data_IF_224467083064
#
_entry.id   IF_224467083064
#
_cell.length_a   1.000
_cell.length_b   1.000
_cell.length_c   1.000
_cell.angle_alpha   90.00
_cell.angle_beta   90.00
_cell.angle_gamma   90.00
#
_symmetry.space_group_name_H-M   'P 1'
#
loop_
_entity.id
_entity.type
_entity.pdbx_description
1 polymer ?
#
# COMPACT_ATOMS: atom_id res chain seq x y z
N UNK A 1 39.96 -79.74 7.12
CA UNK A 1 39.77 -79.56 5.85
C UNK A 1 38.46 -78.58 5.96
N UNK A 2 38.55 -77.11 6.49
CA UNK A 2 37.43 -76.64 7.10
C UNK A 2 37.32 -75.33 5.64
N UNK A 3 36.04 -75.40 4.84
CA UNK A 3 35.87 -74.73 3.96
C UNK A 3 35.13 -73.66 4.38
N UNK A 4 35.46 -72.55 4.30
CA UNK A 4 34.97 -70.94 4.79
C UNK A 4 34.05 -70.33 3.03
N UNK A 5 32.48 -70.23 3.52
CA UNK A 5 31.85 -69.76 2.68
C UNK A 5 31.65 -67.92 2.71
N UNK A 6 32.23 -67.32 2.00
CA UNK A 6 32.12 -65.86 1.94
C UNK A 6 31.46 -65.69 1.05
N UNK A 7 29.94 -64.81 2.31
CA UNK A 7 28.82 -64.34 1.43
C UNK A 7 29.44 -62.51 1.49
N UNK A 8 29.01 -62.74 -0.21
CA UNK A 8 29.39 -60.71 -0.34
C UNK A 8 27.97 -60.11 -0.14
N UNK A 9 27.72 -59.29 0.71
CA UNK A 9 26.65 -58.13 0.98
C UNK A 9 26.79 -57.12 -0.13
N UNK A 10 26.36 -57.29 -1.36
CA UNK A 10 25.58 -56.03 -2.19
C UNK A 10 25.14 -55.36 -1.61
N UNK A 11 25.83 -53.78 -1.21
CA UNK A 11 24.46 -52.31 -0.89
C UNK A 11 24.08 -52.10 -1.77
N UNK A 12 22.80 -51.68 -2.09
CA UNK A 12 22.30 -51.49 -2.98
C UNK A 12 22.33 -49.45 -2.79
N UNK A 13 22.44 -48.80 -3.24
CA UNK A 13 22.75 -47.32 -2.62
C UNK A 13 21.41 -46.64 -3.68
N UNK A 14 20.38 -46.45 -2.80
CA UNK A 14 19.17 -45.91 -3.34
C UNK A 14 19.42 -44.04 -3.85
N UNK A 15 19.76 -43.82 -4.75
CA UNK A 15 19.56 -42.34 -5.15
C UNK A 15 18.68 -41.50 -4.98
N UNK A 16 18.09 -41.05 -3.86
CA UNK A 16 17.22 -40.55 -4.11
C UNK A 16 17.26 -38.66 -4.77
N UNK A 17 16.79 -39.13 -6.24
CA UNK A 17 16.49 -37.62 -7.08
C UNK A 17 15.54 -36.71 -6.23
N UNK A 18 15.84 -35.94 -5.46
CA UNK A 18 15.34 -34.53 -5.28
C UNK A 18 14.89 -33.88 -6.46
N UNK A 19 13.25 -33.91 -6.74
CA UNK A 19 13.17 -32.37 -7.51
C UNK A 19 12.56 -31.51 -7.14
N UNK A 20 13.99 -30.51 -7.02
CA UNK A 20 13.55 -29.26 -6.41
C UNK A 20 13.40 -28.41 -7.85
N UNK A 21 11.77 -28.22 -7.28
CA UNK A 21 11.51 -27.66 -8.54
C UNK A 21 11.88 -26.19 -8.09
N UNK A 22 12.58 -25.52 -9.55
CA UNK A 22 12.99 -23.76 -9.30
C UNK A 22 11.88 -23.50 -9.02
N UNK A 23 12.02 -22.66 -7.61
CA UNK A 23 11.41 -21.72 -7.02
C UNK A 23 11.98 -20.35 -8.40
N UNK A 24 10.48 -20.04 -8.70
CA UNK A 24 10.42 -19.20 -9.99
C UNK A 24 11.25 -17.65 -8.84
N UNK A 25 12.62 -17.24 -8.71
CA UNK A 25 12.86 -15.67 -8.23
C UNK A 25 11.73 -14.68 -8.22
N UNK A 26 10.99 -14.39 -7.68
CA UNK A 26 9.55 -12.82 -7.53
C UNK A 26 10.15 -11.90 -8.30
N UNK A 27 9.36 -11.54 -9.38
CA UNK A 27 9.34 -10.48 -10.32
C UNK A 27 9.92 -9.50 -9.23
N UNK A 28 11.11 -8.51 -9.45
CA UNK A 28 11.26 -7.30 -8.63
C UNK A 28 10.13 -6.31 -9.22
N UNK A 29 10.67 -5.24 -8.21
CA UNK A 29 8.96 -4.40 -8.81
C UNK A 29 9.24 -3.84 -9.82
N UNK A 30 8.93 -3.58 -10.86
CA UNK A 30 8.66 -2.54 -11.89
C UNK A 30 9.89 -0.99 -11.72
N UNK A 31 10.72 -0.92 -13.09
CA UNK A 31 11.96 0.45 -12.89
C UNK A 31 11.07 1.74 -11.44
N UNK A 32 9.67 2.21 -11.96
CA UNK A 32 9.11 3.47 -11.82
C UNK A 32 9.17 2.76 -10.03
N UNK A 33 9.55 1.79 -9.26
CA UNK A 33 9.27 1.78 -7.87
C UNK A 33 10.25 0.76 -7.57
N UNK A 34 11.40 1.05 -8.11
CA UNK A 34 13.06 0.40 -8.11
C UNK A 34 13.43 1.18 -7.09
N UNK A 35 13.27 2.19 -6.77
CA UNK A 35 13.95 3.27 -6.48
C UNK A 35 13.56 4.13 -5.35
N UNK A 36 13.19 5.10 -4.27
CA UNK A 36 13.18 5.60 -3.47
C UNK A 36 13.30 7.06 -3.34
N UNK A 37 14.25 7.92 -4.71
CA UNK A 37 14.50 9.06 -5.12
C UNK A 37 13.54 9.97 -5.58
N UNK A 38 13.52 11.10 -5.11
CA UNK A 38 12.21 11.83 -5.59
C UNK A 38 12.53 11.92 -7.13
N UNK A 39 11.30 11.81 -7.90
CA UNK A 39 11.12 12.15 -9.41
C UNK A 39 11.15 13.58 -9.76
N UNK A 40 11.58 14.23 -10.51
CA UNK A 40 11.28 15.36 -11.17
C UNK A 40 10.74 15.31 -12.61
N UNK A 41 9.03 15.85 -12.57
CA UNK A 41 7.97 15.42 -13.62
C UNK A 41 7.62 17.23 -14.00
N UNK A 42 6.74 16.83 -14.92
CA UNK A 42 5.99 18.35 -15.71
C UNK A 42 4.53 17.34 -16.55
N UNK A 43 4.06 17.61 -15.89
CA UNK A 43 2.82 17.22 -16.17
C UNK A 43 1.67 18.36 -16.49
N UNK A 44 1.34 18.47 -17.96
CA UNK A 44 0.54 19.27 -18.50
C UNK A 44 -0.42 18.97 -18.99
N UNK A 45 -1.53 19.35 -18.83
CA UNK A 45 -2.98 19.26 -19.27
C UNK A 45 -4.00 20.29 -19.01
N UNK A 46 -5.13 20.44 -19.34
CA UNK A 46 -6.33 21.00 -19.20
C UNK A 46 -6.70 20.82 -17.75
N UNK A 47 -6.28 21.50 -16.99
CA UNK A 47 -6.59 21.23 -15.28
C UNK A 47 -7.84 21.88 -14.59
N UNK A 48 -8.14 22.74 -15.54
CA UNK A 48 -9.44 23.66 -15.24
C UNK A 48 -10.72 22.98 -15.54
N UNK A 49 -10.58 22.38 -16.99
CA UNK A 49 -11.77 21.68 -17.24
C UNK A 49 -11.56 19.67 -17.32
N UNK A 50 -11.06 19.23 -16.20
CA UNK A 50 -10.61 17.94 -15.76
C UNK A 50 -12.15 17.84 -14.78
N UNK A 51 -13.25 17.06 -15.62
CA UNK A 51 -14.46 16.54 -15.23
C UNK A 51 -14.16 16.01 -13.26
N UNK A 52 -15.11 16.53 -12.56
CA UNK A 52 -14.81 15.71 -11.43
C UNK A 52 -16.22 14.29 -11.24
N UNK A 53 -16.76 14.17 -12.38
CA UNK A 53 -17.40 12.77 -12.72
C UNK A 53 -16.83 12.27 -13.32
N UNK A 54 -16.70 10.93 -12.36
CA UNK A 54 -15.82 9.86 -12.76
C UNK A 54 -16.07 8.48 -14.24
N UNK A 55 -17.23 8.91 -14.43
CA UNK A 55 -17.80 8.78 -15.87
C UNK A 55 -17.25 9.25 -16.94
N UNK A 56 -16.79 10.71 -16.87
CA UNK A 56 -16.43 11.46 -17.86
C UNK A 56 -14.81 10.95 -18.03
N UNK A 57 -14.91 11.35 -20.00
CA UNK A 57 -14.23 10.54 -20.37
C UNK A 57 -12.78 11.57 -20.37
N UNK A 58 -11.89 10.75 -20.22
CA UNK A 58 -10.23 11.22 -19.82
C UNK A 58 -9.64 12.50 -20.43
N UNK A 59 -9.07 13.64 -20.10
CA UNK A 59 -8.48 14.69 -20.86
C UNK A 59 -7.06 14.28 -21.63
N UNK A 60 -6.86 14.86 -22.40
CA UNK A 60 -4.99 14.46 -22.97
C UNK A 60 -4.31 15.25 -22.00
N UNK A 61 -2.81 15.04 -22.10
CA UNK A 61 -1.78 15.55 -21.66
C UNK A 61 -0.70 14.90 -21.51
N UNK A 62 0.47 15.46 -21.30
CA UNK A 62 1.95 15.16 -21.27
C UNK A 62 2.43 15.16 -20.18
N UNK A 63 3.24 14.30 -20.29
CA UNK A 63 4.27 14.02 -18.95
C UNK A 63 5.56 14.02 -19.41
N UNK A 64 6.15 14.67 -18.68
CA UNK A 64 7.70 14.80 -18.83
C UNK A 64 8.70 14.25 -18.09
N UNK A 65 9.30 13.83 -17.87
CA UNK A 65 10.74 13.15 -16.94
C UNK A 65 12.03 14.32 -17.09
N UNK A 66 11.92 15.00 -15.99
CA UNK A 66 13.21 15.30 -15.95
C UNK A 66 14.38 14.46 -15.49
N UNK A 67 16.08 15.43 -15.56
CA UNK A 67 17.20 14.75 -15.52
C UNK A 67 17.99 14.27 -16.33
N UNK A 68 19.10 12.84 -15.91
CA UNK A 68 19.89 12.43 -17.52
C UNK A 68 19.25 11.82 -18.02
N UNK A 69 18.01 11.55 -17.99
CA UNK A 69 17.35 10.25 -18.92
C UNK A 69 15.96 11.21 -19.38
N UNK A 70 15.76 12.51 -19.91
CA UNK A 70 14.61 13.12 -19.94
C UNK A 70 13.67 12.24 -21.00
N UNK A 71 12.49 12.06 -20.71
CA UNK A 71 11.34 11.18 -20.90
C UNK A 71 10.20 12.37 -21.93
N UNK A 72 8.86 12.41 -22.89
CA UNK A 72 8.12 12.73 -22.95
C UNK A 72 6.90 11.88 -23.37
N UNK A 73 5.85 11.53 -22.77
CA UNK A 73 4.57 10.57 -23.44
C UNK A 73 3.59 11.43 -23.21
N UNK A 74 2.67 11.23 -24.06
CA UNK A 74 1.35 11.43 -24.40
C UNK A 74 0.38 10.47 -23.12
N UNK A 75 -0.10 11.00 -22.48
CA UNK A 75 -1.26 10.36 -21.43
C UNK A 75 -2.27 10.93 -21.40
N UNK A 76 -3.37 10.39 -20.90
CA UNK A 76 -4.70 10.38 -20.58
C UNK A 76 -5.07 10.73 -18.89
N UNK A 77 -5.96 11.75 -18.94
CA UNK A 77 -6.37 11.93 -17.50
C UNK A 77 -7.88 12.05 -16.93
N UNK A 78 -7.75 11.62 -16.13
CA UNK A 78 -9.15 11.51 -15.16
C UNK A 78 -8.92 12.03 -13.73
N UNK A 79 -10.13 11.88 -13.05
CA UNK A 79 -10.25 12.05 -11.85
C UNK A 79 -10.63 11.02 -10.85
N UNK A 80 -10.28 10.81 -9.82
CA UNK A 80 -9.79 8.97 -9.21
C UNK A 80 -10.92 9.58 -7.90
N UNK A 81 -11.11 8.47 -6.80
CA UNK A 81 -11.65 8.33 -5.60
C UNK A 81 -13.01 9.40 -5.39
N UNK A 82 -13.05 8.89 -4.28
CA UNK A 82 -14.51 9.19 -3.74
C UNK A 82 -15.12 11.16 -2.58
N UNK A 83 -13.88 10.87 -1.65
CA UNK A 83 -14.21 11.75 -0.73
C UNK A 83 -13.45 12.63 -1.67
N UNK A 84 -12.07 12.55 -1.98
CA UNK A 84 -11.07 13.94 -2.63
C UNK A 84 -11.27 14.16 -4.17
N UNK A 85 -12.59 13.60 -4.39
CA UNK A 85 -12.84 13.93 -6.06
C UNK A 85 -14.27 15.27 -5.57
N UNK A 86 -14.55 15.02 -4.54
CA UNK A 86 -15.82 16.42 -4.39
C UNK A 86 -14.57 17.72 -4.28
N UNK A 87 -15.24 18.72 -4.91
CA UNK A 87 -14.61 20.22 -4.92
C UNK A 87 -14.26 20.87 -3.53
N UNK A 88 -15.52 20.68 -2.72
CA UNK A 88 -14.64 21.45 -1.35
C UNK A 88 -14.09 20.60 -0.18
N UNK A 89 -13.75 19.12 -0.71
CA UNK A 89 -13.00 18.41 0.17
C UNK A 89 -11.50 18.87 -0.80
N UNK A 90 -11.34 19.01 -2.15
CA UNK A 90 -10.06 18.79 -2.14
C UNK A 90 -10.26 19.95 -3.82
N UNK A 91 -9.60 20.72 -3.96
CA UNK A 91 -9.25 21.73 -5.28
C UNK A 91 -8.33 20.84 -6.17
N UNK A 92 -7.58 20.43 -6.03
CA UNK A 92 -6.90 19.39 -6.66
C UNK A 92 -7.10 17.92 -6.72
N UNK A 93 -7.75 17.08 -7.12
CA UNK A 93 -8.61 15.81 -6.64
C UNK A 93 -6.71 14.59 -6.98
N UNK A 94 -7.26 13.91 -6.46
CA UNK A 94 -6.31 12.26 -6.96
C UNK A 94 -6.38 12.16 -8.72
N UNK A 95 -5.42 11.95 -9.54
CA UNK A 95 -5.60 11.36 -10.83
C UNK A 95 -4.91 10.07 -10.95
N UNK A 96 -5.97 9.87 -12.13
CA UNK A 96 -5.49 8.39 -12.71
C UNK A 96 -4.91 9.13 -14.36
N UNK A 97 -3.54 8.36 -14.01
CA UNK A 97 -2.56 8.94 -15.45
C UNK A 97 -2.80 7.53 -16.41
N UNK A 98 -3.00 7.68 -17.52
CA UNK A 98 -3.26 6.26 -18.38
C UNK A 98 -2.24 7.05 -19.82
N UNK A 99 -0.87 5.72 -19.87
CA UNK A 99 -0.50 6.08 -20.92
C UNK A 99 -0.88 5.97 -22.21
N UNK A 100 -1.14 6.83 -23.52
CA UNK A 100 -1.35 6.66 -24.15
C UNK A 100 -0.79 5.54 -25.46
N UNK A 101 0.40 5.56 -25.12
CA UNK A 101 1.28 4.10 -26.09
C UNK A 101 2.24 3.81 -24.68
N UNK A 102 2.57 2.58 -25.11
CA UNK A 102 3.23 1.63 -24.03
C UNK A 102 4.47 2.37 -24.00
N UNK A 103 5.15 2.63 -22.84
CA UNK A 103 6.37 2.90 -22.32
C UNK A 103 7.85 2.26 -22.64
N UNK A 104 8.84 3.41 -23.43
CA UNK A 104 9.65 2.03 -23.88
C UNK A 104 10.47 1.56 -23.00
N UNK A 105 11.70 0.46 -23.37
CA UNK A 105 12.29 -0.52 -22.78
C UNK A 105 12.97 0.06 -21.43
N UNK A 106 13.57 1.45 -22.10
CA UNK A 106 14.51 1.81 -21.32
C UNK A 106 13.60 3.25 -20.36
N UNK A 107 12.78 3.40 -20.57
CA UNK A 107 11.64 4.56 -19.52
C UNK A 107 11.78 3.74 -18.20
N UNK A 108 11.30 4.80 -17.23
CA UNK A 108 11.09 4.11 -15.84
C UNK A 108 9.82 3.87 -15.17
N UNK A 109 8.89 4.70 -16.86
CA UNK A 109 7.23 4.04 -16.99
C UNK A 109 7.64 2.51 -17.34
N UNK A 110 8.21 1.73 -17.95
CA UNK A 110 8.22 0.40 -18.47
C UNK A 110 7.16 -0.77 -17.88
N UNK A 111 6.61 -1.02 -18.94
CA UNK A 111 5.68 -2.17 -17.95
C UNK A 111 4.46 -0.92 -17.70
N UNK A 112 4.31 0.28 -17.15
CA UNK A 112 3.19 0.58 -16.69
C UNK A 112 2.11 0.59 -17.93
N UNK A 113 0.90 0.77 -17.56
CA UNK A 113 -0.01 0.96 -18.26
C UNK A 113 -0.72 2.19 -17.63
N UNK A 114 -1.56 2.40 -16.48
CA UNK A 114 -1.91 3.45 -15.94
C UNK A 114 -1.31 3.48 -14.80
N UNK A 115 -1.21 4.33 -13.33
CA UNK A 115 -1.24 4.91 -12.65
C UNK A 115 -1.85 5.93 -11.75
N UNK A 116 -1.93 5.23 -10.30
CA UNK A 116 -2.62 6.00 -9.43
C UNK A 116 -1.87 7.37 -8.94
N UNK A 117 -2.48 8.47 -8.91
CA UNK A 117 -1.40 9.67 -8.95
C UNK A 117 -2.06 9.90 -7.36
N UNK A 118 -1.64 10.31 -6.64
CA UNK A 118 -1.93 11.24 -5.13
C UNK A 118 -1.31 12.56 -5.35
N UNK A 119 -2.55 13.69 -4.60
CA UNK A 119 -1.86 14.64 -5.43
C UNK A 119 -1.83 15.75 -4.11
N UNK A 120 -1.54 16.98 -4.31
CA UNK A 120 -1.63 17.44 -2.91
C UNK A 120 -2.91 18.38 -2.33
N UNK A 121 -4.40 17.60 -3.07
CA UNK A 121 -5.31 18.19 -2.08
C UNK A 121 -5.93 19.59 -2.54
N UNK A 122 -5.27 20.67 -1.88
CA UNK A 122 -5.26 21.96 -1.79
C UNK A 122 -3.93 22.81 -2.25
N UNK A 123 -4.43 24.36 -2.76
CA UNK A 123 -3.37 24.66 -3.02
C UNK A 123 -2.36 25.36 -2.19
N UNK A 124 -2.73 25.28 -0.71
CA UNK A 124 -1.94 25.49 0.52
C UNK A 124 -0.72 24.68 0.73
N UNK A 125 0.82 25.20 0.51
CA UNK A 125 1.55 24.14 1.05
C UNK A 125 1.66 23.05 2.15
N UNK A 126 1.01 23.42 3.49
CA UNK A 126 0.73 22.61 4.17
C UNK A 126 0.26 21.18 3.95
N UNK A 127 -1.31 21.13 3.04
CA UNK A 127 -1.55 19.95 2.34
C UNK A 127 -0.34 18.88 2.25
N UNK A 128 0.81 19.65 1.59
CA UNK A 128 1.71 18.41 1.17
C UNK A 128 2.29 17.78 2.14
N UNK A 129 2.16 18.58 3.66
CA UNK A 129 2.32 17.31 4.98
C UNK A 129 1.74 16.23 5.18
N UNK A 130 0.05 16.31 4.72
CA UNK A 130 -0.46 15.31 4.78
C UNK A 130 -0.45 13.87 3.89
N UNK A 131 -0.08 14.59 2.53
CA UNK A 131 0.33 14.05 1.36
C UNK A 131 1.56 13.03 1.58
N UNK A 132 2.91 13.67 2.63
CA UNK A 132 3.60 12.89 2.87
C UNK A 132 3.65 11.75 4.09
N UNK A 133 2.38 12.41 4.79
CA UNK A 133 2.35 11.45 6.09
C UNK A 133 1.74 10.28 5.90
N UNK A 134 0.92 10.34 4.21
CA UNK A 134 0.47 8.97 3.94
C UNK A 134 1.32 8.25 2.97
N UNK A 135 2.31 9.05 2.30
CA UNK A 135 3.56 8.47 1.89
C UNK A 135 4.19 7.55 2.35
N UNK A 136 4.36 8.00 3.53
CA UNK A 136 5.35 7.47 4.64
C UNK A 136 4.23 6.05 5.27
N UNK A 137 2.97 6.20 5.63
CA UNK A 137 2.24 5.03 5.96
C UNK A 137 2.41 4.11 4.66
N UNK A 138 2.59 3.89 3.62
CA UNK A 138 2.60 3.35 2.57
C UNK A 138 4.32 2.56 2.39
N UNK A 139 5.15 3.74 2.72
CA UNK A 139 6.67 2.71 2.79
C UNK A 139 6.45 2.28 3.98
N UNK A 140 6.19 2.61 5.61
CA UNK A 140 6.19 2.08 6.63
C UNK A 140 5.49 0.55 6.67
N UNK A 141 4.48 -0.06 5.96
CA UNK A 141 3.78 -1.08 5.46
C UNK A 141 4.72 -2.09 4.79
N UNK A 142 5.49 -1.65 3.68
CA UNK A 142 6.11 -1.97 2.98
C UNK A 142 7.35 -2.73 3.75
N UNK A 143 7.71 -1.80 4.53
CA UNK A 143 9.08 -2.38 5.40
C UNK A 143 8.80 -3.97 6.17
N UNK A 144 7.51 -3.71 6.47
CA UNK A 144 6.96 -4.83 7.19
C UNK A 144 6.48 -6.09 6.31
N UNK A 145 6.07 -6.09 5.42
CA UNK A 145 5.89 -7.27 4.00
C UNK A 145 6.33 -7.11 2.35
N UNK A 146 6.50 -8.18 2.47
CA UNK A 146 6.48 -7.87 0.40
C UNK A 146 5.04 -7.78 -0.54
N UNK A 147 3.96 -8.32 0.33
CA UNK A 147 2.25 -7.86 0.15
C UNK A 147 1.99 -6.39 0.60
N UNK A 148 2.89 -5.79 -0.01
CA UNK A 148 2.31 -4.26 0.26
C UNK A 148 2.29 -3.54 -1.45
N UNK A 149 1.63 -2.62 -1.49
CA UNK A 149 2.28 -1.65 -2.40
C UNK A 149 3.01 -0.72 -2.27
N UNK A 150 3.89 -0.86 -3.51
CA UNK A 150 5.43 0.01 -3.77
C UNK A 150 4.34 1.28 -4.04
N UNK A 151 5.43 2.42 -3.53
CA UNK A 151 4.84 4.04 -3.66
C UNK A 151 6.65 4.72 -4.36
N UNK A 152 6.02 5.70 -5.36
CA UNK A 152 7.47 6.74 -5.70
C UNK A 152 6.54 7.96 -5.69
N UNK A 153 7.84 8.67 -5.02
CA UNK A 153 7.52 9.79 -4.50
C UNK A 153 7.77 10.72 -5.74
N UNK A 154 7.11 12.07 -6.23
CA UNK A 154 7.43 12.68 -7.32
C UNK A 154 7.05 14.20 -7.14
N UNK A 155 8.19 15.13 -7.49
CA UNK A 155 8.29 16.65 -7.41
C UNK A 155 7.49 17.04 -9.05
N UNK A 156 6.29 17.24 -9.23
CA UNK A 156 5.28 17.70 -10.54
C UNK A 156 5.05 19.10 -10.19
N UNK A 157 5.21 19.91 -11.62
CA UNK A 157 5.42 21.05 -12.21
C UNK A 157 4.21 20.89 -13.10
N UNK A 158 2.90 21.04 -12.35
CA UNK A 158 1.82 20.99 -13.39
C UNK A 158 1.66 22.34 -14.22
N UNK A 159 1.51 22.33 -15.65
CA UNK A 159 0.95 23.43 -16.40
C UNK A 159 -0.13 23.09 -17.48
N UNK A 160 -0.50 24.36 -17.75
CA UNK A 160 -1.91 24.55 -18.96
C UNK A 160 -0.85 24.01 -20.15
N UNK A 161 -2.22 23.96 -21.36
CA UNK A 161 -1.51 23.18 -22.74
C UNK A 161 -1.07 24.29 -23.12
N UNK A 162 -0.70 25.70 -22.73
CA UNK A 162 -0.02 27.26 -23.44
C UNK A 162 1.12 27.04 -22.93
N UNK A 163 1.39 26.17 -21.76
CA UNK A 163 3.11 26.11 -21.04
C UNK A 163 2.95 26.54 -19.98
N UNK A 164 1.44 27.64 -19.67
CA UNK A 164 1.60 28.56 -18.42
C UNK A 164 1.66 27.54 -16.99
N UNK A 165 2.40 28.00 -15.61
CA UNK A 165 2.69 26.79 -14.81
C UNK A 165 1.55 27.35 -13.69
N UNK A 166 1.20 26.42 -13.59
CA UNK A 166 -0.28 26.05 -12.67
C UNK A 166 0.02 26.02 -11.11
N UNK A 167 0.93 25.36 -10.67
CA UNK A 167 1.96 24.82 -9.25
C UNK A 167 2.73 23.98 -9.71
N UNK A 168 3.78 24.06 -8.58
CA UNK A 168 4.65 22.68 -8.41
C UNK A 168 4.13 22.23 -7.43
N UNK A 169 4.07 21.18 -7.06
CA UNK A 169 3.93 20.36 -5.99
C UNK A 169 4.44 19.14 -5.86
N UNK A 170 4.83 17.94 -4.85
CA UNK A 170 4.46 17.01 -4.49
C UNK A 170 3.47 16.20 -4.91
N UNK A 171 3.44 15.00 -4.87
CA UNK A 171 2.65 13.86 -5.32
C UNK A 171 3.57 12.49 -5.22
N UNK A 172 1.96 11.26 -5.18
CA UNK A 172 2.97 9.99 -5.22
C UNK A 172 2.38 8.95 -6.25
N UNK A 173 2.76 8.62 -7.30
CA UNK A 173 2.14 7.49 -7.81
C UNK A 173 2.27 5.93 -6.85
N UNK A 174 1.15 5.07 -7.16
CA UNK A 174 1.03 3.82 -6.31
C UNK A 174 1.13 2.80 -7.25
N UNK A 175 1.86 2.01 -6.90
CA UNK A 175 1.74 0.58 -7.63
C UNK A 175 0.42 -0.34 -7.91
N UNK A 176 0.24 -0.74 -9.26
CA UNK A 176 -0.85 -1.19 -9.48
C UNK A 176 -0.79 -3.19 -8.54
N UNK A 177 -2.22 -3.06 -8.51
CA UNK A 177 -2.51 -4.17 -7.39
C UNK A 177 -1.98 -5.46 -7.95
N UNK A 178 -2.04 -5.53 -9.80
CA UNK A 178 -1.22 -6.53 -10.32
C UNK A 178 -0.17 -6.90 -10.26
N UNK A 179 0.56 -5.53 -10.41
CA UNK A 179 2.09 -6.18 -10.37
C UNK A 179 2.40 -6.30 -8.79
N UNK A 180 1.37 -5.95 -7.66
CA UNK A 180 1.95 -6.47 -6.20
C UNK A 180 1.23 -8.15 -6.01
N UNK A 181 0.57 -8.38 -6.66
CA UNK A 181 0.40 -9.82 -6.87
C UNK A 181 1.42 -10.61 -7.53
N UNK A 182 1.56 -10.21 -8.91
CA UNK A 182 2.48 -10.88 -10.01
C UNK A 182 3.59 -11.21 -8.79
N UNK A 183 4.44 -9.74 -8.40
CA UNK A 183 5.55 -10.13 -8.01
C UNK A 183 6.08 -10.82 -6.64
N UNK A 184 4.73 -11.24 -6.24
CA UNK A 184 4.56 -11.90 -4.74
C UNK A 184 4.39 -13.69 -5.15
N UNK A 185 4.04 -14.08 -6.46
CA UNK A 185 3.55 -15.14 -7.54
C UNK A 185 2.01 -15.82 -6.93
N UNK A 186 1.55 -14.59 -6.84
CA UNK A 186 -0.03 -14.94 -5.94
C UNK A 186 -1.09 -14.20 -7.50
N UNK A 187 -2.36 -14.34 -6.51
CA UNK A 187 -3.36 -13.94 -7.87
C UNK A 187 -4.26 -13.03 -7.15
N UNK A 188 -4.96 -11.92 -7.49
CA UNK A 188 -6.27 -11.31 -7.31
C UNK A 188 -7.26 -12.18 -7.11
N UNK A 189 -8.01 -11.54 -5.57
CA UNK A 189 -8.92 -11.90 -5.71
C UNK A 189 -9.92 -11.11 -6.36
N UNK A 190 -11.47 -11.60 -6.99
CA UNK A 190 -12.36 -10.67 -8.01
C UNK A 190 -13.55 -10.97 -7.62
N UNK A 191 -14.47 -10.25 -8.01
CA UNK A 191 -15.74 -10.70 -7.88
C UNK A 191 -16.39 -11.32 -6.52
N UNK A 192 -15.93 -11.26 -5.69
CA UNK A 192 -16.39 -11.61 -4.44
C UNK A 192 -16.80 -10.55 -3.32
N UNK A 193 -18.00 -10.32 -3.26
CA UNK A 193 -18.46 -9.66 -2.70
C UNK A 193 -18.18 -9.23 -1.18
N UNK A 194 -18.18 -10.57 -0.59
CA UNK A 194 -17.58 -10.67 1.18
C UNK A 194 -16.89 -12.56 1.34
N UNK A 195 -16.00 -12.22 1.85
CA UNK A 195 -15.65 -13.44 2.90
C UNK A 195 -15.59 -13.96 4.22
N UNK A 196 -15.54 -14.59 4.50
CA UNK A 196 -15.43 -15.12 6.34
C UNK A 196 -14.12 -14.75 6.63
N UNK A 197 -13.99 -14.15 7.92
CA UNK A 197 -12.84 -14.38 8.97
C UNK A 197 -11.65 -15.21 8.44
N UNK A 198 -12.69 -16.47 8.39
CA UNK A 198 -11.58 -17.86 8.54
C UNK A 198 -11.25 -17.66 7.09
N UNK A 199 -11.32 -17.40 6.38
CA UNK A 199 -10.58 -17.66 5.14
C UNK A 199 -9.58 -16.72 4.57
N UNK A 200 -9.42 -15.56 5.74
CA UNK A 200 -7.81 -15.00 5.46
C UNK A 200 -6.71 -15.75 6.27
N UNK A 201 -4.99 -15.77 5.54
CA UNK A 201 -4.41 -15.98 6.55
C UNK A 201 -4.54 -15.19 7.87
N UNK A 202 -4.11 -15.89 8.91
CA UNK A 202 -3.96 -15.35 10.13
C UNK A 202 -3.13 -14.53 10.34
N UNK A 203 -1.83 -14.72 10.02
CA UNK A 203 -0.65 -13.98 10.25
C UNK A 203 -0.77 -12.78 9.43
N UNK A 204 -1.26 -12.28 8.02
CA UNK A 204 -1.57 -11.72 7.16
C UNK A 204 -2.72 -10.64 8.02
N UNK A 205 -3.48 -11.16 8.01
CA UNK A 205 -4.87 -10.42 9.10
C UNK A 205 -4.09 -9.94 10.15
N UNK A 206 -3.50 -10.47 10.97
CA UNK A 206 -3.26 -10.05 12.15
C UNK A 206 -1.98 -8.94 11.75
N UNK A 207 -1.27 -8.79 11.40
CA UNK A 207 -0.33 -7.78 10.37
C UNK A 207 -1.27 -6.71 10.08
N UNK A 208 -2.51 -6.65 9.18
CA UNK A 208 -2.56 -5.83 8.83
C UNK A 208 -3.40 -4.88 10.07
N UNK A 209 -4.30 -6.01 10.76
CA UNK A 209 -5.18 -5.28 12.02
C UNK A 209 -4.30 -4.34 12.81
N UNK A 210 -3.23 -5.08 13.21
CA UNK A 210 -1.69 -4.36 14.08
C UNK A 210 -1.20 -3.13 13.62
N UNK A 211 -1.12 -2.87 12.48
CA UNK A 211 -0.15 -2.18 10.94
C UNK A 211 -1.55 -0.84 11.36
N UNK A 212 -2.87 -1.11 10.64
CA UNK A 212 -3.93 -0.11 10.81
C UNK A 212 -4.15 0.70 12.27
N UNK A 213 -3.90 -0.23 13.41
CA UNK A 213 -4.15 0.15 14.88
C UNK A 213 -2.63 1.29 14.90
N UNK A 214 -1.94 1.19 14.25
CA UNK A 214 -0.50 1.68 14.86
C UNK A 214 -0.61 3.10 14.00
N UNK A 215 -1.34 3.44 13.09
CA UNK A 215 -1.80 4.38 12.06
C UNK A 215 -3.01 5.24 12.68
N UNK A 216 -3.62 3.93 13.41
CA UNK A 216 -5.19 4.77 13.58
C UNK A 216 -5.56 5.05 12.36
N UNK A 217 -5.63 4.13 11.31
CA UNK A 217 -6.75 4.09 10.32
C UNK A 217 -7.80 3.27 10.53
N UNK A 218 -9.27 3.71 10.87
CA UNK A 218 -10.81 2.85 10.74
C UNK A 218 -11.04 2.66 9.52
N UNK A 219 -10.81 3.54 8.86
CA UNK A 219 -11.39 3.32 7.49
C UNK A 219 -11.07 1.92 6.45
N UNK A 220 -11.35 0.82 7.37
CA UNK A 220 -11.37 0.00 6.46
C UNK A 220 -11.89 -1.40 6.72
N UNK A 221 -12.20 -2.42 5.88
CA UNK A 221 -12.66 -3.70 6.49
C UNK A 221 -12.13 -5.08 5.33
N UNK A 222 -11.84 -5.93 6.17
CA UNK A 222 -10.93 -7.09 5.30
C UNK A 222 -12.02 -8.27 4.73
N UNK A 223 -13.13 -8.49 5.13
CA UNK A 223 -13.84 -9.22 4.78
C UNK A 223 -15.35 -9.07 3.92
N UNK A 224 -15.47 -7.31 3.89
CA UNK A 224 -16.21 -6.66 3.03
C UNK A 224 -16.01 -5.55 2.27
N UNK A 225 -16.85 -4.95 1.07
CA UNK A 225 -16.85 -4.17 0.49
C UNK A 225 -18.09 -3.35 1.02
N UNK A 226 -18.19 -2.03 0.33
CA UNK A 226 -19.31 -1.09 0.51
C UNK A 226 -20.10 -1.18 -0.40
N UNK A 227 -21.54 -1.38 0.00
CA UNK A 227 -22.76 -1.43 -0.15
C UNK A 227 -22.78 -1.91 -2.04
N UNK A 228 -22.58 -2.78 -2.61
CA UNK A 228 -22.98 -2.82 -3.88
C UNK A 228 -21.62 -2.77 -4.50
N UNK A 229 -20.42 -3.03 -4.01
CA UNK A 229 -19.36 -3.03 -4.32
C UNK A 229 -18.57 -4.52 -3.56
N UNK A 230 -17.41 -5.15 -4.73
CA UNK A 230 -17.10 -6.37 -4.37
C UNK A 230 -16.40 -5.81 -3.41
N UNK A 231 -15.73 -6.71 -2.13
CA UNK A 231 -14.89 -7.16 -1.20
C UNK A 231 -13.61 -6.45 -2.13
N UNK A 232 -12.62 -6.03 -0.90
CA UNK A 232 -13.29 -5.09 0.33
C UNK A 232 -12.61 -3.92 0.65
N UNK A 233 -13.44 -3.22 1.41
CA UNK A 233 -12.79 -1.64 1.63
C UNK A 233 -11.44 -1.04 2.31
N UNK A 234 -10.78 0.03 1.23
CA UNK A 234 -9.52 -0.16 1.80
C UNK A 234 -8.87 -1.25 1.37
N UNK A 235 -9.24 -2.57 1.38
CA UNK A 235 -7.90 -3.75 1.70
C UNK A 235 -7.91 -4.40 -0.18
N UNK A 236 -7.10 -4.73 -0.66
CA UNK A 236 -6.71 -5.86 -1.47
C UNK A 236 -6.84 -7.19 -1.25
N UNK A 237 -7.52 -8.40 -1.90
CA UNK A 237 -7.33 -9.60 -1.26
C UNK A 237 -6.45 -10.53 -2.52
N UNK A 238 -5.56 -11.20 -2.10
CA UNK A 238 -4.84 -11.95 -3.09
C UNK A 238 -4.61 -13.63 -2.09
N UNK A 239 -4.91 -14.38 -3.16
CA UNK A 239 -3.79 -15.77 -2.67
C UNK A 239 -3.11 -16.20 -3.68
N UNK A 240 -2.89 -17.74 -3.65
CA UNK A 240 -2.56 -18.76 -4.56
C UNK A 240 -3.07 -18.63 -5.46
N UNK A 241 -2.39 -19.22 -7.07
CA UNK A 241 -2.55 -19.33 -8.19
C UNK A 241 -4.15 -19.67 -8.11
N UNK A 242 -5.53 -19.25 -8.87
CA UNK A 242 -6.19 -19.76 -9.10
C UNK A 242 -7.59 -19.64 -8.20
N UNK A 243 -7.17 -18.59 -7.34
CA UNK A 243 -8.08 -18.04 -5.87
C UNK A 243 -9.23 -17.81 -6.71
N UNK A 244 -10.24 -18.40 -5.61
CA UNK A 244 -11.54 -18.52 -6.09
C UNK A 244 -12.37 -17.65 -4.62
N UNK A 245 -13.92 -17.00 -4.43
CA UNK A 245 -14.44 -16.79 -3.69
C UNK A 245 -14.20 -18.25 -2.41
N UNK A 246 -13.68 -19.68 -2.53
CA UNK A 246 -14.02 -20.43 -1.65
C UNK A 246 -12.95 -20.77 -1.32
N UNK A 247 -11.49 -19.92 -1.69
CA UNK A 247 -10.29 -20.40 -1.60
C UNK A 247 -10.17 -19.69 0.07
N UNK A 248 -9.38 -20.29 0.67
CA UNK A 248 -8.55 -20.10 2.34
C UNK A 248 -7.01 -19.29 2.29
N UNK A 249 -6.76 -18.53 3.32
CA UNK A 249 -5.26 -18.21 3.50
C UNK A 249 -5.36 -17.27 1.96
N UNK A 250 -6.22 -16.41 2.25
CA UNK A 250 -6.22 -14.65 1.53
C UNK A 250 -5.74 -14.14 2.49
N UNK A 251 -4.71 -13.39 1.43
CA UNK A 251 -3.76 -12.11 2.33
C UNK A 251 -4.01 -10.81 1.70
N UNK A 252 -4.82 -9.91 2.72
CA UNK A 252 -5.65 -8.51 2.91
C UNK A 252 -4.10 -7.94 2.62
N UNK A 253 -4.55 -7.09 1.39
CA UNK A 253 -2.99 -6.02 1.46
C UNK A 253 -3.52 -4.29 2.09
N UNK A 254 -3.49 -3.83 2.60
CA UNK A 254 -3.76 -2.49 3.03
C UNK A 254 -3.38 -1.55 2.11
N UNK A 255 -4.01 -0.39 1.97
CA UNK A 255 -4.20 1.01 0.82
C UNK A 255 -5.11 2.16 1.51
N UNK A 256 -4.80 3.10 0.82
CA UNK A 256 -5.70 4.37 1.20
C UNK A 256 -6.13 4.93 2.40
N UNK A 257 -4.43 5.87 3.01
CA UNK A 257 -4.44 5.96 4.35
C UNK A 257 -4.54 7.15 4.83
N UNK A 258 -5.35 7.81 3.79
CA UNK A 258 -5.56 9.76 3.93
C UNK A 258 -6.27 9.61 5.04
N UNK A 259 -7.33 8.62 5.83
CA UNK A 259 -8.10 9.07 6.99
C UNK A 259 -7.02 8.51 8.05
N UNK A 260 -6.14 7.78 7.56
CA UNK A 260 -5.46 7.88 9.13
C UNK A 260 -5.26 8.65 10.27
N UNK A 261 -5.27 8.27 11.62
CA UNK A 261 -4.62 9.14 12.43
C UNK A 261 -3.59 9.20 12.37
N UNK A 262 -2.25 8.97 11.92
CA UNK A 262 -0.83 9.82 11.79
C UNK A 262 -0.89 10.66 10.62
N UNK A 263 -2.07 10.81 9.54
CA UNK A 263 -2.17 11.52 8.32
C UNK A 263 -3.08 12.68 9.19
N UNK A 264 -3.91 12.80 10.18
CA UNK A 264 -4.88 13.53 10.35
C UNK A 264 -5.36 14.31 9.28
N UNK A 265 -5.63 14.15 8.24
CA UNK A 265 -6.19 15.21 7.01
C UNK A 265 -7.10 16.03 7.63
N UNK A 266 -7.11 17.13 7.45
CA UNK A 266 -8.06 17.84 7.84
C UNK A 266 -9.73 17.44 7.16
N UNK A 267 -10.44 16.74 6.11
CA UNK A 267 -11.35 15.83 5.65
C UNK A 267 -11.19 14.78 6.48
N UNK A 268 -10.93 13.90 7.22
CA UNK A 268 -11.00 13.00 7.81
C UNK A 268 -11.69 12.96 8.83
N UNK A 269 -12.63 11.98 8.70
CA UNK A 269 -13.24 11.20 9.91
C UNK A 269 -13.53 10.23 10.35
N UNK A 270 -14.39 9.77 11.71
CA UNK A 270 -14.11 8.43 11.67
C UNK A 270 -15.38 7.93 11.16
N UNK A 271 -15.13 6.56 10.59
CA UNK A 271 -16.43 5.20 9.71
C UNK A 271 -17.57 5.65 10.23
N UNK A 272 -18.65 5.96 9.91
CA UNK A 272 -20.41 5.38 10.21
C UNK A 272 -20.17 4.33 11.27
N UNK A 273 -20.60 4.22 12.70
CA UNK A 273 -20.84 2.92 13.24
C UNK A 273 -19.59 3.07 13.73
N UNK A 274 -18.35 3.20 13.79
CA UNK A 274 -17.19 3.89 14.94
C UNK A 274 -17.33 4.94 15.59
N UNK A 275 -17.53 4.69 17.05
CA UNK A 275 -17.20 5.91 18.04
C UNK A 275 -16.12 6.05 18.55
N UNK A 276 -15.40 7.13 18.21
CA UNK A 276 -14.69 7.80 18.72
C UNK A 276 -14.68 9.18 18.51
N UNK A 277 -13.84 10.06 19.04
CA UNK A 277 -14.09 11.12 19.29
C UNK A 277 -13.16 11.81 18.14
N UNK A 278 -12.29 11.25 17.28
CA UNK A 278 -11.77 11.87 16.12
C UNK A 278 -10.88 10.65 15.62
N UNK A 279 -10.06 10.95 14.47
CA UNK A 279 -9.15 9.78 13.93
C UNK A 279 -8.40 9.30 14.29
N UNK A 280 -7.61 10.23 15.20
CA UNK A 280 -6.54 10.14 16.48
C UNK A 280 -6.54 8.88 17.37
N UNK A 281 -7.79 8.74 17.63
CA UNK A 281 -8.20 7.66 18.34
C UNK A 281 -8.13 6.41 17.95
N UNK A 282 -7.10 5.64 18.37
CA UNK A 282 -6.68 4.36 18.26
C UNK A 282 -8.05 3.23 18.21
N UNK A 283 -8.60 2.22 17.76
CA UNK A 283 -9.34 1.30 18.27
C UNK A 283 -8.71 0.02 17.37
N UNK A 284 -8.71 -0.64 17.74
CA UNK A 284 -8.39 -2.23 17.68
C UNK A 284 -9.54 -2.95 16.72
N UNK A 285 -9.59 -3.60 15.42
CA UNK A 285 -10.40 -4.26 14.89
C UNK A 285 -10.18 -5.39 13.99
N UNK A 286 -8.60 -6.19 14.56
CA UNK A 286 -8.48 -7.30 14.36
C UNK A 286 -9.67 -8.47 14.83
N UNK A 287 -9.29 -9.85 14.05
CA UNK A 287 -10.86 -11.11 14.66
C UNK A 287 -10.25 -11.26 15.91
N UNK A 288 -10.87 -11.74 16.70
CA UNK A 288 -10.24 -12.39 17.86
C UNK A 288 -9.80 -13.74 17.61
N UNK A 289 -10.21 -14.29 16.41
CA UNK A 289 -9.72 -15.71 15.98
C UNK A 289 -8.47 -15.55 15.61
N UNK A 290 -7.50 -14.24 15.45
CA UNK A 290 -6.40 -14.06 15.16
C UNK A 290 -5.14 -13.32 16.24
N UNK A 291 -5.58 -13.65 17.38
CA UNK A 291 -5.46 -12.95 18.79
C UNK A 291 -3.39 -13.49 18.80
N UNK A 292 -3.72 -14.56 18.73
CA UNK A 292 -2.16 -14.97 18.70
C UNK A 292 -0.96 -14.46 17.49
N UNK A 293 -1.24 -14.80 16.35
CA UNK A 293 -0.72 -13.80 15.36
C UNK A 293 -0.40 -12.37 15.57
N UNK A 294 -1.81 -11.93 16.50
CA UNK A 294 -1.60 -10.48 16.50
C UNK A 294 -0.62 -9.90 17.73
N UNK A 295 -0.58 -10.90 18.55
CA UNK A 295 0.44 -10.44 19.62
C UNK A 295 1.89 -11.13 19.59
N UNK A 296 1.65 -12.31 18.57
CA UNK A 296 3.35 -12.33 18.05
C UNK A 296 3.98 -11.12 17.16
N UNK A 297 3.17 -10.58 16.28
CA UNK A 297 3.40 -9.31 15.25
C UNK A 297 3.78 -8.56 16.25
N UNK A 298 2.96 -7.95 17.33
CA UNK A 298 3.16 -7.02 18.20
C UNK A 298 4.32 -6.84 18.59
N UNK A 299 4.69 -8.11 19.49
CA UNK A 299 6.02 -8.57 20.11
C UNK A 299 7.05 -8.11 18.71
N UNK A 300 6.82 -8.74 17.55
CA UNK A 300 8.02 -8.16 16.69
C UNK A 300 7.87 -7.35 16.27
N UNK A 301 6.90 -6.21 16.07
CA UNK A 301 6.97 -5.00 15.77
C UNK A 301 7.66 -4.08 16.33
N UNK A 302 7.15 -3.83 17.56
CA UNK A 302 7.96 -3.90 18.86
C UNK A 302 9.49 -3.36 18.53
N UNK A 303 10.20 -4.87 18.10
CA UNK A 303 11.54 -4.90 18.05
C UNK A 303 11.93 -3.79 16.68
N UNK A 304 11.15 -3.65 15.87
CA UNK A 304 11.25 -2.80 14.60
C UNK A 304 11.07 -1.22 14.58
N UNK A 305 11.13 -0.89 15.91
CA UNK A 305 11.23 0.69 16.35
C UNK A 305 11.61 1.57 15.68
N UNK A 306 13.22 1.21 15.30
CA UNK A 306 14.32 2.47 15.00
C UNK A 306 14.17 2.20 13.60
N UNK A 307 14.48 0.90 13.39
CA UNK A 307 13.78 1.06 11.81
C UNK A 307 12.75 1.68 11.09
N UNK A 308 11.73 1.43 11.74
CA UNK A 308 10.28 1.93 11.74
C UNK A 308 10.49 3.83 11.61
N UNK A 309 11.08 3.98 12.68
CA UNK A 309 11.27 5.46 12.63
C UNK A 309 12.11 5.89 11.92
N UNK A 310 13.06 5.51 11.53
CA UNK A 310 13.93 5.77 10.47
C UNK A 310 12.87 6.44 8.96
N UNK A 311 12.24 5.63 8.48
CA UNK A 311 11.29 5.54 7.44
C UNK A 311 10.52 6.91 7.50
N UNK A 312 10.23 7.04 8.84
CA UNK A 312 9.30 8.62 8.80
C UNK A 312 10.41 9.85 9.13
N UNK A 313 11.69 9.16 9.46
CA UNK A 313 12.33 10.64 10.10
C UNK A 313 13.47 10.98 8.32
N UNK A 314 13.54 10.04 7.10
CA UNK A 314 13.93 9.99 6.15
C UNK A 314 13.12 10.38 5.09
N UNK A 315 11.38 10.77 5.37
CA UNK A 315 10.42 11.20 5.06
C UNK A 315 11.07 12.11 3.81
N UNK A 316 11.73 12.52 2.35
CA UNK A 316 11.57 14.15 1.92
C UNK A 316 10.84 15.07 2.08
N UNK A 317 11.43 16.37 2.91
CA UNK A 317 10.39 17.17 2.71
C UNK A 317 9.24 17.42 3.85
N UNK A 318 9.42 16.46 4.73
CA UNK A 318 8.59 16.61 5.52
C UNK A 318 9.03 17.22 6.90
N UNK A 319 8.22 18.24 7.53
CA UNK A 319 8.44 19.25 8.22
C UNK A 319 8.77 18.83 9.62
N UNK A 320 9.78 19.48 10.08
CA UNK A 320 10.29 19.37 11.59
C UNK A 320 9.35 18.91 12.65
N UNK A 321 7.90 19.81 12.61
CA UNK A 321 7.08 20.15 13.21
C UNK A 321 6.03 19.12 12.99
N UNK A 322 5.58 18.73 11.97
CA UNK A 322 4.80 17.37 11.40
C UNK A 322 6.03 16.40 12.01
N UNK A 323 7.07 16.07 11.58
CA UNK A 323 7.97 14.84 11.98
C UNK A 323 7.85 14.44 13.45
N UNK A 324 7.83 15.52 14.39
CA UNK A 324 8.43 15.37 15.98
C UNK A 324 6.54 15.02 16.12
N UNK A 325 5.69 15.29 15.55
CA UNK A 325 4.05 15.18 15.71
C UNK A 325 3.97 13.50 15.18
N UNK A 326 4.33 13.13 14.53
CA UNK A 326 4.14 11.69 14.06
C UNK A 326 4.94 11.04 14.87
N UNK A 327 6.32 11.31 14.78
CA UNK A 327 7.05 10.55 15.66
C UNK A 327 6.85 9.85 16.92
N UNK A 328 6.00 11.47 17.87
CA UNK A 328 5.41 11.12 19.53
C UNK A 328 4.18 10.32 18.97
N UNK A 329 3.29 10.37 18.45
CA UNK A 329 1.97 9.40 17.76
C UNK A 329 2.60 7.68 17.66
N UNK A 330 3.43 7.79 16.72
CA UNK A 330 3.73 6.23 16.62
C UNK A 330 5.17 6.11 17.78
N UNK A 331 5.38 7.11 18.38
CA UNK A 331 6.26 6.20 19.55
C UNK A 331 5.07 5.55 20.62
N UNK A 332 4.10 6.66 21.06
CA UNK A 332 2.71 6.22 21.69
C UNK A 332 2.70 4.73 21.91
N UNK A 333 2.49 4.21 20.44
CA UNK A 333 2.01 3.16 19.86
C UNK A 333 3.38 1.80 19.84
N UNK A 334 4.64 2.25 20.14
CA UNK A 334 5.12 0.89 20.35
C UNK A 334 5.20 0.92 21.91
N UNK A 335 5.26 2.42 22.98
CA UNK A 335 4.93 1.89 24.14
C UNK A 335 3.63 1.03 24.50
N UNK A 336 2.49 1.15 23.71
CA UNK A 336 1.51 0.01 23.86
C UNK A 336 2.11 -1.22 23.41
N UNK A 337 2.49 -1.61 22.46
CA UNK A 337 2.94 -2.74 22.06
C UNK A 337 4.55 -3.42 22.63
N UNK A 338 5.26 -3.01 23.02
CA UNK A 338 5.87 -3.45 24.45
C UNK A 338 5.96 -3.36 25.58
N UNK A 339 4.68 -3.46 25.94
CA UNK A 339 3.36 -3.65 27.80
C UNK A 339 2.62 -4.67 27.28
N UNK A 340 2.87 -5.43 28.21
CA UNK A 340 2.47 -7.32 27.75
C UNK A 340 0.83 -6.90 28.81
N UNK A 341 1.01 -6.31 29.80
CA UNK A 341 -0.49 -5.69 30.39
C UNK A 341 -1.53 -5.05 29.08
N UNK A 342 -1.14 -3.95 28.21
CA UNK A 342 -1.75 -3.19 27.27
C UNK A 342 -2.08 -4.00 26.36
N UNK A 343 -1.06 -5.10 25.42
CA UNK A 343 -1.27 -6.11 24.77
C UNK A 343 -2.39 -6.86 25.11
N UNK A 344 -2.18 -6.97 26.59
CA UNK A 344 -3.78 -8.46 27.00
C UNK A 344 -5.00 -7.38 26.74
N UNK A 345 -4.94 -6.23 27.04
CA UNK A 345 -6.29 -5.61 27.13
C UNK A 345 -6.57 -5.24 25.32
N UNK A 346 -5.40 -4.68 24.96
CA UNK A 346 -6.11 -4.81 23.54
C UNK A 346 -6.68 -5.94 22.83
N UNK A 347 -5.92 -7.06 23.15
CA UNK A 347 -6.25 -8.54 23.01
C UNK A 347 -8.45 -8.66 22.88
N UNK A 348 -8.31 -8.03 24.06
CA UNK A 348 -10.04 -8.21 24.89
C UNK A 348 -11.14 -7.62 23.85
N UNK A 349 -10.74 -6.21 23.13
CA UNK A 349 -11.56 -5.30 21.92
C UNK A 349 -11.77 -6.02 20.67
N UNK A 350 -11.32 -7.34 20.52
CA UNK A 350 -11.15 -8.19 18.65
C UNK A 350 -12.37 -8.05 18.66
N UNK A 351 -12.65 -8.20 17.21
CA UNK A 351 -13.98 -8.30 16.91
C UNK A 351 -14.04 -9.91 16.72
N UNK A 352 -15.18 -10.23 17.06
CA UNK A 352 -15.67 -11.68 16.87
C UNK A 352 -16.14 -11.78 15.78
#
# INVERSE_FOLDING_TARGET
MCLVLKMAFAAATFSILSWANPVRAADGPKPLFASDDVLSLTLTAPFDTISRDIAAKPVPGVLKVGGAAPETMPVTLSVRGITRRKKEVCAFPPLRVEFSQKPGPSSIFKGQKRLKLVTHCQRSADYQQYLLLEYTAYRLYRALTPESFNVRLAKIDYTYKDGQALITRLGFFIEDVNDVVKRNGQERLRGVRRISASQLDAAAAARYAVFEYMISNLDWAMTAGPAGADCCHNARLMGAKGVTGASTGLIPVPYDFDYAGLVNAPYAVPPDGIHVANVKVRRYRGFCAHNEEAKAFLTQISTRRDSLMAILNETPQLEDRTRRKAAGYLGDFFEEAGSPSKVADLMKVCLR
#
